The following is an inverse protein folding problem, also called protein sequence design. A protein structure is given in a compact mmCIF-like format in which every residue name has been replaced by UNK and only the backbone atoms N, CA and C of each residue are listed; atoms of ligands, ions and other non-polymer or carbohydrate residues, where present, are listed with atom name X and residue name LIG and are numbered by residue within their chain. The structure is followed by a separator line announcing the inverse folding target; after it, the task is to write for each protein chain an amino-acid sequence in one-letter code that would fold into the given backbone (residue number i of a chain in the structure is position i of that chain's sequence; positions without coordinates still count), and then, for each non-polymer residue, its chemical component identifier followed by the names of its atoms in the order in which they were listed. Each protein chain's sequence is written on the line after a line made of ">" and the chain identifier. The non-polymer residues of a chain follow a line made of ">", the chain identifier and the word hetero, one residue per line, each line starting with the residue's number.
data_IF_199969366795
#
_entry.id   IF_199969366795
#
_cell.length_a   1.000
_cell.length_b   1.000
_cell.length_c   1.000
_cell.angle_alpha   90.00
_cell.angle_beta   90.00
_cell.angle_gamma   90.00
#
_symmetry.space_group_name_H-M   'P 1'
#
loop_
_entity.id
_entity.type
_entity.pdbx_description
1 polymer ?
#
# COMPACT_ATOMS: atom_id res chain seq x y z
N UNK A 1 15.60 -19.57 13.76
CA UNK A 1 15.41 -18.42 13.52
C UNK A 1 16.34 -17.74 12.08
N UNK A 2 15.80 -17.82 11.12
CA UNK A 2 16.24 -17.91 10.03
C UNK A 2 15.79 -16.48 9.42
N UNK A 3 16.72 -15.42 8.68
CA UNK A 3 16.70 -14.34 7.97
C UNK A 3 14.64 -13.79 7.77
N UNK A 4 14.30 -14.80 7.13
CA UNK A 4 12.83 -14.63 7.11
C UNK A 4 11.80 -14.33 8.20
N UNK A 5 12.36 -15.57 9.29
CA UNK A 5 11.54 -15.62 10.49
C UNK A 5 11.83 -14.25 10.82
N UNK A 6 13.11 -13.84 11.08
CA UNK A 6 13.21 -12.37 11.67
C UNK A 6 12.49 -11.51 11.15
N UNK A 7 12.35 -11.17 9.54
CA UNK A 7 11.92 -10.05 9.66
C UNK A 7 10.21 -10.20 9.48
N UNK A 8 9.56 -12.01 9.85
CA UNK A 8 8.30 -11.85 9.79
C UNK A 8 8.10 -11.43 11.44
N UNK A 9 8.34 -12.06 12.16
CA UNK A 9 8.71 -11.56 14.12
C UNK A 9 8.82 -9.79 13.96
N UNK A 10 9.39 -9.85 13.34
CA UNK A 10 9.21 -7.94 13.38
C UNK A 10 8.37 -7.20 12.83
N UNK A 11 8.17 -7.72 11.48
CA UNK A 11 6.34 -7.27 11.22
C UNK A 11 5.35 -7.48 12.24
N UNK A 12 5.72 -8.22 12.94
CA UNK A 12 3.98 -8.83 13.84
C UNK A 12 4.52 -8.06 14.58
N UNK A 13 6.03 -7.01 15.34
CA UNK A 13 6.21 -6.48 16.99
C UNK A 13 5.39 -5.00 16.19
N UNK A 14 5.93 -4.82 14.79
CA UNK A 14 5.64 -3.20 14.10
C UNK A 14 3.98 -3.39 14.32
N UNK A 15 3.14 -4.37 14.09
CA UNK A 15 1.93 -4.03 13.90
C UNK A 15 1.57 -4.31 15.05
N UNK A 16 2.09 -5.25 16.67
CA UNK A 16 1.11 -5.59 17.63
C UNK A 16 1.44 -4.60 18.78
N UNK A 17 2.74 -4.14 18.60
CA UNK A 17 3.62 -2.90 19.79
C UNK A 17 3.77 -1.93 19.30
N UNK A 18 3.86 -1.76 18.19
CA UNK A 18 3.85 -0.47 17.31
C UNK A 18 2.81 0.48 17.12
N UNK A 19 2.06 -0.37 16.96
CA UNK A 19 0.46 0.19 15.91
C UNK A 19 0.63 0.38 14.93
N UNK A 20 1.72 -0.12 14.00
CA UNK A 20 1.70 0.03 12.71
C UNK A 20 1.34 -0.42 11.93
N UNK A 21 -0.31 -1.41 11.97
CA UNK A 21 -1.25 -1.82 11.02
C UNK A 21 -1.21 -1.37 9.72
N UNK A 22 -1.98 -2.29 8.96
CA UNK A 22 -2.32 -2.16 7.10
C UNK A 22 -2.98 -0.45 7.01
N UNK A 23 -3.77 -0.23 8.05
CA UNK A 23 -4.62 1.14 8.01
C UNK A 23 -3.69 2.27 8.38
N UNK A 24 -3.02 1.92 9.40
CA UNK A 24 -1.68 3.06 9.31
C UNK A 24 -0.65 3.19 8.14
N UNK A 25 -0.27 2.13 7.72
CA UNK A 25 0.55 2.38 6.67
C UNK A 25 -0.29 2.63 5.67
N UNK A 26 -1.66 2.84 5.19
CA UNK A 26 -2.31 3.72 4.00
C UNK A 26 -2.13 4.97 4.15
N UNK A 27 -2.09 5.76 5.35
CA UNK A 27 -1.68 6.69 5.21
C UNK A 27 -0.29 7.58 5.09
N UNK A 28 0.51 6.53 4.58
CA UNK A 28 1.76 6.75 4.11
C UNK A 28 2.51 6.41 2.77
N UNK A 29 1.48 7.76 2.19
CA UNK A 29 1.75 7.52 0.28
C UNK A 29 2.57 8.00 -0.71
N UNK A 30 3.24 8.68 0.90
CA UNK A 30 4.81 9.42 -0.11
C UNK A 30 6.06 8.79 -0.37
N UNK A 31 5.81 7.36 -0.03
CA UNK A 31 7.35 7.09 0.00
C UNK A 31 8.41 6.53 1.38
N UNK A 32 7.26 7.49 2.45
CA UNK A 32 8.03 7.82 4.01
C UNK A 32 8.19 6.02 4.23
N UNK A 33 7.53 5.13 4.25
CA UNK A 33 7.54 3.46 4.46
C UNK A 33 9.32 3.13 4.09
N UNK A 34 8.88 3.50 2.76
CA UNK A 34 10.22 2.87 1.68
C UNK A 34 11.58 3.60 1.90
N UNK A 35 11.35 5.02 2.67
CA UNK A 35 12.51 5.55 2.71
C UNK A 35 13.06 5.15 4.45
N UNK A 36 11.91 5.06 5.07
CA UNK A 36 12.22 4.50 6.43
C UNK A 36 13.09 2.69 5.98
N UNK A 37 12.72 1.95 5.25
CA UNK A 37 13.41 0.86 4.85
C UNK A 37 14.94 0.96 4.60
N UNK A 38 15.02 1.94 3.87
CA UNK A 38 16.21 2.57 2.83
C UNK A 38 17.18 3.11 4.42
N UNK A 39 16.90 3.57 5.44
CA UNK A 39 17.60 4.37 6.56
C UNK A 39 18.03 2.93 7.38
N UNK A 40 16.92 1.86 7.80
CA UNK A 40 17.61 0.98 8.06
C UNK A 40 18.80 -0.03 7.43
N UNK A 41 17.96 -0.05 6.31
CA UNK A 41 19.54 -1.00 5.34
C UNK A 41 20.92 -0.55 4.77
N UNK A 42 20.70 0.94 5.27
CA UNK A 42 21.65 1.60 4.98
C UNK A 42 22.97 1.45 6.37
N UNK A 43 24.37 1.36 6.15
CA UNK A 43 25.46 0.94 6.66
C UNK A 43 25.74 2.59 7.91
N UNK A 44 26.00 2.03 8.98
CA UNK A 44 26.12 3.38 9.77
C UNK A 44 26.35 4.39 9.46
N UNK A 45 27.69 4.63 8.09
CA UNK A 45 28.28 5.95 7.87
C UNK A 45 27.20 7.37 7.22
N UNK A 46 25.73 6.93 7.26
CA UNK A 46 24.86 8.03 6.32
C UNK A 46 23.71 7.92 6.99
N UNK A 47 24.02 8.43 8.80
CA UNK A 47 23.06 8.67 9.80
C UNK A 47 23.24 10.16 9.83
N UNK A 48 22.18 10.90 9.58
CA UNK A 48 21.74 12.48 9.87
C UNK A 48 21.74 12.35 11.64
N UNK A 49 21.95 12.88 12.19
CA UNK A 49 21.19 13.67 13.57
C UNK A 49 19.36 13.58 13.91
N UNK A 50 19.11 13.67 12.74
CA UNK A 50 18.04 13.48 13.10
C UNK A 50 17.17 12.98 11.83
N UNK A 51 17.53 11.50 11.44
CA UNK A 51 16.70 10.81 11.09
C UNK A 51 15.93 9.86 11.99
N UNK A 52 14.71 9.43 11.46
CA UNK A 52 13.83 8.29 12.44
C UNK A 52 14.51 7.17 12.68
N UNK A 53 15.80 6.91 12.23
CA UNK A 53 16.70 6.04 13.09
C UNK A 53 17.93 6.04 13.99
N UNK A 54 17.11 7.14 14.40
CA UNK A 54 18.04 7.78 16.12
C UNK A 54 18.83 6.82 16.63
N UNK A 55 17.99 5.69 16.76
CA UNK A 55 18.66 4.48 17.62
C UNK A 55 18.91 3.00 16.82
N UNK A 56 19.74 3.47 15.82
CA UNK A 56 20.22 2.20 14.83
C UNK A 56 21.38 1.63 16.19
N UNK A 57 21.77 2.23 16.90
CA UNK A 57 23.08 2.21 17.92
C UNK A 57 22.85 1.04 18.73
N UNK A 58 21.13 0.89 19.15
CA UNK A 58 21.06 -0.45 20.28
C UNK A 58 20.21 -1.33 19.33
N UNK A 59 20.26 -1.53 18.29
CA UNK A 59 20.05 -3.09 17.17
C UNK A 59 21.48 -3.49 17.21
N UNK A 60 21.39 -4.59 16.56
CA UNK A 60 22.61 -5.24 16.08
C UNK A 60 22.10 -5.51 14.54
N UNK A 61 23.35 -5.28 13.42
CA UNK A 61 23.04 -5.17 12.26
C UNK A 61 22.20 -6.24 11.47
N UNK A 62 22.14 -7.39 12.02
CA UNK A 62 20.62 -8.01 12.01
C UNK A 62 19.30 -8.08 11.80
N UNK A 63 19.32 -7.09 13.19
CA UNK A 63 18.17 -6.55 13.87
C UNK A 63 17.42 -5.40 12.78
N UNK A 64 18.57 -4.62 12.41
CA UNK A 64 18.07 -3.26 11.66
C UNK A 64 17.89 -3.89 10.07
N UNK A 65 18.40 -4.89 10.06
CA UNK A 65 17.67 -5.70 8.07
C UNK A 65 16.76 -6.34 8.37
N UNK A 66 16.23 -6.53 9.48
CA UNK A 66 15.44 -7.25 9.97
C UNK A 66 13.92 -6.41 10.16
N UNK A 67 14.41 -4.96 10.33
CA UNK A 67 13.50 -3.84 10.61
C UNK A 67 13.65 -3.27 9.34
N UNK A 68 14.24 -3.18 8.48
CA UNK A 68 14.41 -2.94 6.99
C UNK A 68 13.31 -3.71 6.64
N UNK A 69 13.71 -5.25 6.45
CA UNK A 69 12.87 -5.81 5.78
C UNK A 69 11.38 -6.22 5.86
N UNK A 70 10.97 -5.82 7.10
CA UNK A 70 10.06 -5.90 7.68
C UNK A 70 9.36 -4.51 7.07
N UNK A 71 9.47 -3.07 6.76
CA UNK A 71 8.99 -2.33 6.41
C UNK A 71 8.87 -2.38 4.64
N UNK A 72 9.80 -2.97 4.09
CA UNK A 72 9.53 -3.33 2.71
C UNK A 72 8.23 -3.85 2.87
N UNK A 73 7.81 -5.17 3.69
CA UNK A 73 7.04 -6.22 3.38
C UNK A 73 5.59 -5.07 3.62
N UNK A 74 5.64 -4.26 4.90
CA UNK A 74 4.52 -3.10 5.27
C UNK A 74 4.40 -2.23 3.76
N UNK A 75 5.40 -1.94 2.84
CA UNK A 75 5.19 -1.04 1.77
C UNK A 75 4.38 -1.27 0.92
N UNK A 76 5.00 -2.92 0.46
CA UNK A 76 4.11 -3.70 -0.65
C UNK A 76 2.95 -4.34 -0.09
N UNK A 77 2.58 -4.43 0.79
CA UNK A 77 1.67 -4.85 1.20
C UNK A 77 0.57 -3.71 0.94
N UNK A 78 0.80 -2.06 1.03
CA UNK A 78 0.14 -1.22 1.05
C UNK A 78 -0.51 -1.00 -0.69
N UNK A 79 0.50 -0.91 -0.97
CA UNK A 79 0.99 -0.83 -3.15
C UNK A 79 -0.18 -2.08 -3.31
N UNK A 80 -0.20 -3.03 -2.77
CA UNK A 80 -1.18 -4.26 -3.57
C UNK A 80 -2.36 -4.09 -2.69
N UNK A 81 -2.84 -3.09 -1.83
CA UNK A 81 -4.10 -2.63 -1.23
C UNK A 81 -4.63 -1.58 -2.64
N UNK A 82 -3.45 -0.85 -2.49
CA UNK A 82 -4.09 0.78 -3.54
C UNK A 82 -4.77 -0.11 -5.17
N UNK A 83 -3.57 -0.83 -5.45
CA UNK A 83 -3.37 -1.45 -6.83
C UNK A 83 -4.94 -2.29 -7.35
N UNK A 84 -5.52 -3.12 -5.68
CA UNK A 84 -6.67 -3.81 -5.82
C UNK A 84 -8.01 -2.84 -5.72
N UNK A 85 -7.69 -1.81 -5.37
CA UNK A 85 -8.81 -0.51 -4.58
C UNK A 85 -9.16 -0.59 -6.43
N UNK A 86 -7.85 0.17 -6.92
CA UNK A 86 -8.03 0.96 -8.11
C UNK A 86 -8.53 0.02 -9.55
N UNK A 87 -8.47 -1.55 -9.18
CA UNK A 87 -8.90 -2.15 -10.48
C UNK A 87 -10.20 -2.70 -9.86
N UNK A 88 -10.60 -2.81 -8.74
CA UNK A 88 -12.11 -2.54 -8.57
C UNK A 88 -13.12 -1.28 -8.80
N UNK A 89 -12.49 0.05 -8.90
CA UNK A 89 -12.88 1.52 -9.46
C UNK A 89 -13.02 1.29 -10.39
N UNK A 90 -12.06 0.86 -11.72
CA UNK A 90 -12.31 1.03 -12.94
C UNK A 90 -13.03 -0.32 -13.52
N UNK A 91 -13.55 -1.14 -12.76
CA UNK A 91 -14.53 -2.47 -12.80
C UNK A 91 -16.14 -2.01 -12.73
N UNK A 92 -16.39 -1.06 -11.35
CA UNK A 92 -17.43 -0.46 -11.40
C UNK A 92 -18.23 0.85 -12.48
N UNK A 93 -17.00 1.41 -13.04
CA UNK A 93 -17.23 2.69 -14.62
C UNK A 93 -17.44 1.43 -15.66
N UNK A 94 -17.23 0.48 -15.73
CA UNK A 94 -17.59 -0.74 -16.68
C UNK A 94 -18.93 -1.08 -17.10
N UNK A 95 -19.81 -1.13 -16.10
CA UNK A 95 -20.97 -1.62 -16.06
C UNK A 95 -22.53 -0.81 -16.29
N UNK A 96 -22.45 0.58 -16.44
CA UNK A 96 -23.02 1.21 -16.12
C UNK A 96 -23.64 1.75 -17.98
N UNK A 97 -23.16 0.67 -18.98
CA UNK A 97 -23.20 1.74 -20.05
C UNK A 97 -24.42 0.54 -20.82
N UNK A 98 -24.88 -0.53 -20.55
CA UNK A 98 -26.38 -0.77 -21.21
C UNK A 98 -27.60 -0.94 -20.57
N UNK A 99 -28.35 0.41 -20.69
CA UNK A 99 -29.52 0.64 -20.32
C UNK A 99 -30.34 1.53 -20.87
N UNK A 100 -30.37 1.66 -22.16
CA UNK A 100 -31.28 2.46 -22.73
C UNK A 100 -32.17 1.76 -23.85
N UNK A 101 -33.42 1.97 -23.29
CA UNK A 101 -34.40 1.59 -23.53
C UNK A 101 -35.06 2.21 -25.18
N UNK A 102 -34.55 1.41 -25.83
CA UNK A 102 -35.89 1.80 -26.96
C UNK A 102 -37.24 1.66 -26.97
N UNK A 103 -37.44 2.68 -26.70
CA UNK A 103 -38.60 3.32 -26.89
C UNK A 103 -39.12 3.98 -28.82
N UNK A 104 -39.25 2.89 -29.25
CA UNK A 104 -39.47 3.40 -30.96
C UNK A 104 -41.12 3.62 -30.96
N UNK A 105 -41.25 4.62 -30.87
CA UNK A 105 -43.02 5.30 -31.11
C UNK A 105 -43.35 5.48 -32.46
N UNK A 106 -44.08 4.18 -33.56
CA UNK A 106 -43.81 3.92 -34.78
C UNK A 106 -44.36 5.10 -35.27
N UNK A 107 -44.51 6.15 -36.04
CA UNK A 107 -45.20 7.08 -36.59
C UNK A 107 -45.59 6.61 -38.10
N UNK A 108 -46.33 6.64 -38.30
CA UNK A 108 -46.95 6.66 -40.24
C UNK A 108 -48.83 6.56 -40.20
N UNK A 109 -49.19 6.70 -41.09
CA UNK A 109 -49.25 7.63 -41.55
C UNK A 109 -50.88 8.48 -41.94
N UNK A 110 -51.63 9.74 -41.39
CA UNK A 110 -52.42 10.49 -41.78
C UNK A 110 -52.66 11.18 -43.13
N UNK A 111 -53.17 10.13 -43.93
CA UNK A 111 -53.53 11.12 -44.86
C UNK A 111 -55.50 11.18 -44.88
N UNK A 112 -55.70 12.31 -44.79
CA UNK A 112 -56.88 13.22 -45.49
C UNK A 112 -56.71 14.81 -45.67
N UNK A 113 -57.68 14.23 -47.09
CA UNK A 113 -58.13 15.79 -47.52
C UNK A 113 -57.31 16.96 -47.91
#
# INVERSE_FOLDING_TARGET
>A
MTALEMIAAERQRQIEVKGYTPEHDDEHILGEIAEAAAEFASPDMWLEPHSWAYKKGEHTRLQQLAKAGALIVAEMERIMRGDRLALIDLSLDSDQSEVVEASAEVVEPDQQK
#
